data_IF_903427182897
#
_entry.id   IF_903427182897
#
_cell.length_a   1.000
_cell.length_b   1.000
_cell.length_c   1.000
_cell.angle_alpha   90.00
_cell.angle_beta   90.00
_cell.angle_gamma   90.00
#
_symmetry.space_group_name_H-M   'P 1'
#
loop_
_entity.id
_entity.type
_entity.pdbx_description
1 polymer ?
#
# COMPACT_ATOMS: atom_id res chain seq x y z
N UNK A 1 -0.12 -43.55 -3.66
CA UNK A 1 -0.83 -42.56 -4.20
C UNK A 1 0.13 -40.94 -4.75
N UNK A 2 0.87 -40.97 -6.10
CA UNK A 2 1.23 -39.60 -6.58
C UNK A 2 0.48 -38.07 -5.84
N UNK A 3 1.45 -37.44 -5.39
CA UNK A 3 0.47 -36.26 -4.98
C UNK A 3 0.36 -35.38 -6.51
N UNK A 4 -0.57 -35.17 -6.85
CA UNK A 4 -0.81 -34.18 -8.32
C UNK A 4 -1.38 -32.51 -7.76
N UNK A 5 -0.75 -31.58 -8.67
CA UNK A 5 -0.79 -30.57 -8.81
C UNK A 5 -2.66 -30.37 -8.81
N UNK A 6 -3.60 -31.05 -8.86
CA UNK A 6 -4.86 -30.71 -9.26
C UNK A 6 -5.28 -30.86 -7.49
N UNK A 7 -4.70 -31.86 -6.85
CA UNK A 7 -4.98 -32.21 -5.59
C UNK A 7 -4.85 -31.27 -4.71
N UNK A 8 -3.36 -30.49 -4.89
CA UNK A 8 -3.12 -29.59 -3.88
C UNK A 8 -3.87 -28.03 -4.56
N UNK A 9 -3.84 -27.99 -5.82
CA UNK A 9 -4.56 -27.12 -6.13
C UNK A 9 -6.69 -26.45 -5.77
N UNK A 10 -6.87 -27.88 -5.09
CA UNK A 10 -8.16 -28.06 -4.81
C UNK A 10 -8.36 -28.27 -3.08
N UNK A 11 -7.37 -28.21 -2.77
CA UNK A 11 -6.97 -28.16 -1.33
C UNK A 11 -6.59 -26.53 -0.71
N UNK A 12 -6.10 -25.83 -1.85
CA UNK A 12 -5.58 -24.87 -1.43
C UNK A 12 -7.05 -23.89 -1.80
N UNK A 13 -8.04 -24.46 -2.73
CA UNK A 13 -9.03 -23.83 -3.17
C UNK A 13 -9.79 -23.21 -2.02
N UNK A 14 -9.62 -24.18 -0.59
CA UNK A 14 -10.22 -24.07 0.50
C UNK A 14 -9.71 -22.88 1.61
N UNK A 15 -8.88 -22.57 1.13
CA UNK A 15 -8.27 -20.78 1.83
C UNK A 15 -8.92 -20.15 1.39
N UNK A 16 -9.43 -19.10 1.86
CA UNK A 16 -10.07 -17.80 1.50
C UNK A 16 -8.85 -16.39 2.23
N UNK A 17 -8.71 -15.73 1.67
CA UNK A 17 -8.38 -14.28 2.10
C UNK A 17 -9.31 -13.78 1.85
N UNK A 18 -9.25 -12.92 3.71
CA UNK A 18 -10.22 -12.40 4.42
C UNK A 18 -10.49 -10.73 3.68
N UNK A 19 -9.43 -10.90 2.84
CA UNK A 19 -9.41 -8.83 2.62
C UNK A 19 -9.97 -9.02 1.61
N UNK A 20 -9.80 -10.02 0.95
CA UNK A 20 -10.91 -10.49 -0.79
C UNK A 20 -12.08 -10.72 -1.43
N UNK A 21 -12.14 -11.87 0.14
CA UNK A 21 -13.51 -13.05 0.20
C UNK A 21 -12.94 -14.14 -1.18
N UNK A 22 -11.79 -14.20 -1.64
CA UNK A 22 -11.70 -14.64 -2.89
C UNK A 22 -10.27 -15.91 -2.59
N UNK A 23 -10.38 -17.50 -2.61
CA UNK A 23 -9.39 -17.86 -2.70
C UNK A 23 -7.98 -17.53 -3.69
N UNK A 24 -6.78 -17.82 -3.07
CA UNK A 24 -5.55 -17.73 -3.69
C UNK A 24 -5.91 -18.33 -5.07
N UNK A 25 -6.41 -19.76 -4.96
CA UNK A 25 -6.29 -19.98 -6.52
C UNK A 25 -7.62 -19.50 -7.69
N UNK A 26 -8.18 -19.16 -7.42
CA UNK A 26 -9.32 -18.47 -8.07
C UNK A 26 -8.39 -17.05 -8.09
N UNK A 27 -8.03 -16.66 -7.45
CA UNK A 27 -7.83 -15.01 -7.62
C UNK A 27 -6.32 -14.73 -8.44
N UNK A 28 -6.03 -16.29 -8.79
CA UNK A 28 -4.80 -16.16 -9.96
C UNK A 28 -3.36 -15.49 -8.76
N UNK A 29 -3.47 -15.90 -7.74
CA UNK A 29 -2.06 -15.11 -7.14
C UNK A 29 -1.41 -16.20 -6.99
N UNK A 30 -1.32 -17.64 -7.31
CA UNK A 30 -0.13 -18.34 -7.32
C UNK A 30 0.53 -18.38 -8.56
N UNK A 31 1.95 -18.51 -7.96
CA UNK A 31 2.66 -18.60 -8.99
C UNK A 31 3.76 -19.86 -8.90
N UNK A 32 5.11 -19.93 -9.50
CA UNK A 32 5.85 -20.82 -9.65
C UNK A 32 5.54 -22.16 -8.81
N UNK A 33 4.32 -22.91 -9.56
CA UNK A 33 4.25 -24.04 -8.18
C UNK A 33 4.95 -25.17 -9.29
N UNK A 34 5.55 -25.88 -7.88
CA UNK A 34 6.03 -27.11 -8.32
C UNK A 34 6.15 -28.09 -7.35
N UNK A 35 5.30 -29.98 -7.61
CA UNK A 35 5.47 -30.24 -7.03
C UNK A 35 6.54 -31.58 -7.20
N UNK A 36 7.48 -32.30 -6.64
CA UNK A 36 8.35 -33.65 -6.59
C UNK A 36 8.60 -34.44 -5.35
N UNK A 37 8.35 -35.61 -5.38
CA UNK A 37 8.55 -36.73 -4.32
C UNK A 37 8.19 -36.35 -2.88
N UNK A 38 6.50 -35.72 -2.93
CA UNK A 38 5.90 -35.20 -1.88
C UNK A 38 6.58 -34.24 -1.08
N UNK A 39 7.62 -33.13 -1.67
CA UNK A 39 7.65 -31.77 -1.93
C UNK A 39 7.08 -30.95 -2.47
N UNK A 40 6.24 -30.25 -2.08
CA UNK A 40 5.33 -28.60 -2.76
C UNK A 40 6.13 -27.81 -2.52
N UNK A 41 6.20 -26.74 -3.40
CA UNK A 41 6.30 -25.26 -3.22
C UNK A 41 5.80 -24.69 -4.23
N UNK A 42 5.43 -23.38 -3.60
CA UNK A 42 4.52 -22.39 -4.45
C UNK A 42 4.86 -20.65 -4.01
N UNK A 43 5.19 -19.69 -4.42
CA UNK A 43 4.66 -18.46 -4.33
C UNK A 43 3.06 -17.93 -4.63
N UNK A 44 3.40 -16.52 -3.68
CA UNK A 44 1.42 -16.25 -3.39
C UNK A 44 2.10 -15.03 -3.91
N UNK A 45 1.51 -14.15 -4.51
CA UNK A 45 1.93 -12.97 -5.19
C UNK A 45 0.32 -11.84 -4.54
N UNK A 46 0.41 -11.31 -3.90
CA UNK A 46 -0.77 -10.46 -3.07
C UNK A 46 -0.90 -9.10 -4.13
N UNK A 47 -2.26 -8.44 -4.31
CA UNK A 47 -2.19 -7.20 -4.92
C UNK A 47 -2.39 -6.42 -4.48
N UNK A 48 -2.22 -6.23 -3.07
CA UNK A 48 -1.88 -5.47 -1.54
C UNK A 48 -1.17 -5.17 -0.88
N UNK A 49 -0.80 -4.38 0.05
CA UNK A 49 0.16 -4.60 1.15
C UNK A 49 -0.77 -5.53 2.33
N UNK A 50 -0.07 -6.66 2.95
CA UNK A 50 -0.48 -7.06 3.98
C UNK A 50 0.41 -7.95 4.42
N UNK A 51 1.48 -6.96 5.44
CA UNK A 51 2.68 -7.58 5.62
C UNK A 51 2.29 -8.48 7.24
N UNK A 52 1.69 -7.56 8.14
CA UNK A 52 1.19 -8.74 9.18
C UNK A 52 0.28 -9.53 8.71
N UNK A 53 -0.27 -9.97 7.85
CA UNK A 53 -1.17 -11.01 7.58
C UNK A 53 -0.68 -12.46 7.24
N UNK A 54 0.49 -12.34 6.51
CA UNK A 54 1.42 -13.18 5.82
C UNK A 54 1.68 -14.04 6.45
N UNK A 55 2.31 -14.16 7.97
CA UNK A 55 2.30 -15.45 8.66
C UNK A 55 1.07 -16.43 8.77
N UNK A 56 -0.48 -15.58 9.23
CA UNK A 56 -1.64 -16.64 8.63
C UNK A 56 -1.57 -17.14 7.50
N UNK A 57 -1.82 -16.17 6.62
CA UNK A 57 -2.10 -16.61 4.92
C UNK A 57 -0.95 -18.41 4.84
N UNK A 58 0.68 -17.87 5.44
CA UNK A 58 1.34 -19.15 5.01
C UNK A 58 1.02 -20.22 5.60
N UNK A 59 0.54 -19.77 7.26
CA UNK A 59 0.56 -20.98 7.69
C UNK A 59 -1.03 -21.79 7.50
N UNK A 60 -1.84 -21.08 6.47
CA UNK A 60 -3.28 -21.96 6.55
C UNK A 60 -2.78 -22.21 5.15
N UNK A 61 -2.33 -21.78 3.89
CA UNK A 61 -1.60 -22.78 3.29
C UNK A 61 -1.08 -23.73 3.07
N UNK A 62 0.22 -23.47 4.13
CA UNK A 62 0.69 -24.81 4.23
C UNK A 62 -0.53 -26.17 5.01
N UNK A 63 -1.00 -25.34 6.09
CA UNK A 63 -1.78 -26.72 6.01
C UNK A 63 -3.04 -27.22 5.54
N UNK A 64 -3.51 -26.68 4.52
CA UNK A 64 -4.30 -26.80 3.30
C UNK A 64 -3.55 -27.60 2.32
N UNK A 65 -2.16 -27.36 2.04
CA UNK A 65 -1.74 -28.27 1.22
C UNK A 65 -1.08 -29.58 1.75
N UNK A 66 -0.68 -29.42 3.53
CA UNK A 66 -0.23 -31.21 3.83
C UNK A 66 -1.47 -31.58 4.20
N UNK A 67 -2.39 -31.34 3.63
CA UNK A 67 -3.80 -32.59 4.24
C UNK A 67 -3.69 -33.22 2.96
N UNK A 68 -3.24 -33.30 2.04
CA UNK A 68 -3.24 -33.93 0.84
C UNK A 68 -1.96 -34.90 1.19
N UNK A 69 -2.39 -36.30 0.83
CA UNK A 69 -1.99 -37.67 1.15
C UNK A 69 -0.73 -37.57 0.08
N UNK A 70 0.29 -38.19 0.91
CA UNK A 70 1.86 -38.36 -0.03
C UNK A 70 2.53 -37.03 0.39
N UNK A 71 1.84 -35.57 0.41
CA UNK A 71 2.65 -34.49 0.96
C UNK A 71 3.73 -34.50 1.94
N UNK A 72 4.86 -34.27 1.99
CA UNK A 72 5.72 -34.05 3.67
C UNK A 72 6.18 -32.86 3.79
N UNK A 73 7.29 -32.32 2.67
CA UNK A 73 6.95 -30.64 2.89
C UNK A 73 6.61 -29.76 1.85
N UNK A 74 6.56 -28.65 2.62
CA UNK A 74 5.81 -27.58 1.79
C UNK A 74 6.65 -26.13 2.00
N UNK A 75 6.89 -25.33 0.94
CA UNK A 75 7.29 -24.18 0.95
C UNK A 75 6.55 -23.39 0.18
N UNK A 76 6.11 -21.96 0.88
CA UNK A 76 5.30 -21.40 1.01
C UNK A 76 6.07 -20.12 0.55
N UNK A 77 6.50 -19.15 -0.25
CA UNK A 77 6.78 -17.86 -0.31
C UNK A 77 5.70 -16.77 -0.59
N UNK A 78 5.58 -15.56 0.08
CA UNK A 78 4.64 -14.66 -0.03
C UNK A 78 4.96 -13.32 0.12
N UNK A 79 4.78 -12.78 -1.36
CA UNK A 79 5.00 -11.39 -1.51
C UNK A 79 4.04 -9.94 -1.81
N UNK A 80 4.24 -9.24 -1.76
CA UNK A 80 2.41 -8.37 -1.50
C UNK A 80 3.47 -7.22 -3.02
N UNK A 81 2.64 -6.90 -4.31
CA UNK A 81 3.18 -6.19 -5.22
C UNK A 81 1.63 -5.38 -5.36
N UNK A 82 1.79 -4.05 -4.62
CA UNK A 82 0.68 -3.37 -5.13
C UNK A 82 0.21 -3.19 -6.52
N UNK A 83 -1.03 -3.18 -7.16
CA UNK A 83 -1.27 -2.95 -8.34
C UNK A 83 -2.01 -1.58 -8.60
N UNK A 84 -1.54 -1.10 -9.81
CA UNK A 84 -2.32 -0.16 -10.24
C UNK A 84 -3.72 -0.17 -10.85
N UNK A 85 -4.59 0.53 -10.13
CA UNK A 85 -6.19 0.40 -10.78
C UNK A 85 -6.07 1.43 -11.57
N UNK A 86 -6.87 0.85 -13.02
CA UNK A 86 -6.90 1.88 -14.37
C UNK A 86 -7.66 3.06 -13.89
N UNK A 87 -7.05 4.28 -14.76
CA UNK A 87 -7.66 5.37 -14.12
C UNK A 87 -8.81 5.82 -15.63
N UNK A 88 -9.87 6.69 -15.07
CA UNK A 88 -10.50 7.21 -16.37
C UNK A 88 -9.59 7.67 -17.56
N UNK A 89 -10.29 7.16 -18.64
CA UNK A 89 -9.14 7.58 -19.75
C UNK A 89 -9.14 9.01 -20.02
N UNK A 90 -7.88 9.42 -20.97
CA UNK A 90 -7.58 11.03 -20.39
C UNK A 90 -7.02 11.66 -19.55
N UNK A 91 -6.76 10.79 -18.36
CA UNK A 91 -6.14 11.26 -17.36
C UNK A 91 -4.22 11.08 -17.22
N UNK A 92 -3.71 11.78 -16.74
CA UNK A 92 -2.47 11.49 -17.21
C UNK A 92 -1.90 11.18 -15.38
N UNK A 93 -1.12 10.33 -16.00
CA UNK A 93 -0.87 9.14 -14.92
C UNK A 93 0.75 10.07 -13.58
N UNK A 94 0.65 10.14 -12.61
CA UNK A 94 1.73 10.52 -11.65
C UNK A 94 2.85 9.45 -11.97
N UNK A 95 3.92 9.86 -12.67
CA UNK A 95 5.34 8.65 -12.41
C UNK A 95 5.00 8.17 -11.55
N UNK A 96 5.81 6.85 -11.31
CA UNK A 96 5.88 6.00 -10.35
C UNK A 96 4.51 5.85 -9.18
N UNK A 97 3.66 6.37 -9.37
CA UNK A 97 2.71 6.47 -8.60
C UNK A 97 1.54 5.55 -8.84
N UNK A 98 1.05 4.73 -8.13
CA UNK A 98 0.18 3.53 -8.76
C UNK A 98 -1.02 3.79 -8.60
N UNK A 99 -0.96 3.98 -7.50
CA UNK A 99 -2.65 4.56 -6.66
C UNK A 99 -2.99 5.72 -6.27
N UNK A 100 -3.72 6.84 -6.43
CA UNK A 100 -4.02 7.97 -5.77
C UNK A 100 -5.40 7.99 -4.61
N UNK A 101 -5.20 7.87 -3.48
CA UNK A 101 -6.30 8.15 -2.59
C UNK A 101 -6.37 9.58 -1.75
N UNK A 102 -7.81 10.27 -2.96
CA UNK A 102 -7.86 11.33 -1.81
C UNK A 102 -9.22 11.85 -0.86
N UNK A 103 -8.71 12.16 0.33
CA UNK A 103 -9.55 11.71 1.26
C UNK A 103 -10.19 13.60 1.55
N UNK A 104 -11.19 13.90 1.34
CA UNK A 104 -11.87 15.24 1.36
C UNK A 104 -13.08 15.54 1.66
N UNK A 105 -13.43 16.98 2.45
CA UNK A 105 -14.66 16.79 3.50
C UNK A 105 -15.04 18.57 3.12
N UNK A 106 -16.29 18.24 2.87
CA UNK A 106 -16.54 19.76 2.33
C UNK A 106 -17.75 20.64 3.87
N UNK A 107 -16.82 19.95 4.84
CA UNK A 107 -17.18 20.54 6.06
C UNK A 107 -15.84 20.49 7.33
N UNK A 108 -15.57 21.72 7.51
CA UNK A 108 -13.99 21.54 8.57
C UNK A 108 -14.47 20.82 9.85
N UNK A 109 -13.12 20.37 10.49
CA UNK A 109 -13.31 19.62 12.21
C UNK A 109 -13.68 18.34 11.67
N UNK A 110 -13.92 17.89 10.71
CA UNK A 110 -14.48 16.29 10.40
C UNK A 110 -13.54 15.12 10.94
N UNK A 111 -11.91 15.28 10.68
CA UNK A 111 -11.02 14.75 11.17
C UNK A 111 -10.24 14.66 9.61
N UNK A 112 -10.47 15.07 8.56
CA UNK A 112 -9.79 14.53 7.58
C UNK A 112 -8.30 14.53 7.19
N UNK A 113 -7.78 15.47 7.79
CA UNK A 113 -6.39 15.27 7.84
C UNK A 113 -5.73 14.38 8.87
N UNK A 114 -6.69 13.75 9.91
CA UNK A 114 -6.69 12.69 11.00
C UNK A 114 -6.80 11.14 9.97
N UNK A 115 -7.81 11.52 9.31
CA UNK A 115 -8.12 9.99 8.41
C UNK A 115 -7.16 9.63 7.68
N UNK A 116 -6.49 10.44 6.64
CA UNK A 116 -5.24 10.51 5.82
C UNK A 116 -3.93 10.06 6.37
N UNK A 117 -3.22 11.08 7.29
CA UNK A 117 -2.44 10.59 8.10
C UNK A 117 -2.35 9.11 8.41
N UNK A 118 -3.39 8.93 9.11
CA UNK A 118 -3.40 7.26 10.02
C UNK A 118 -3.92 6.44 8.66
N UNK A 119 -4.76 6.64 7.91
CA UNK A 119 -4.41 5.74 6.83
C UNK A 119 -3.11 5.46 5.80
N UNK A 120 -2.71 6.67 5.65
CA UNK A 120 -0.86 6.78 5.12
C UNK A 120 0.34 5.54 6.51
N UNK A 121 -0.15 5.93 7.23
CA UNK A 121 0.37 5.18 8.13
C UNK A 121 0.52 3.47 8.23
N UNK A 122 -0.67 3.36 8.35
CA UNK A 122 -1.39 2.04 8.43
C UNK A 122 -1.04 1.07 7.15
N UNK A 123 -0.92 1.65 5.68
CA UNK A 123 -0.68 1.66 5.10
C UNK A 123 0.93 1.13 4.78
N UNK A 124 1.58 2.16 5.26
CA UNK A 124 2.94 1.91 5.24
C UNK A 124 3.59 0.80 5.96
N UNK A 125 3.09 0.60 7.19
CA UNK A 125 3.02 -0.53 8.13
C UNK A 125 3.11 -1.64 7.29
N UNK A 126 1.88 -2.00 6.79
CA UNK A 126 1.52 -3.34 5.62
C UNK A 126 2.28 -3.45 4.78
N UNK A 127 3.53 -2.65 4.64
CA UNK A 127 4.57 -2.82 3.69
C UNK A 127 4.30 -1.73 2.53
N UNK A 128 3.27 -0.71 2.35
CA UNK A 128 3.65 0.06 0.90
C UNK A 128 4.20 1.13 1.08
N UNK A 129 4.83 1.43 -0.36
CA UNK A 129 5.81 2.68 -0.58
C UNK A 129 4.36 3.65 -0.21
N UNK A 130 4.47 4.72 0.78
CA UNK A 130 3.33 6.07 0.63
C UNK A 130 3.67 7.43 0.71
N UNK A 131 3.05 7.83 0.18
CA UNK A 131 3.10 9.67 0.33
C UNK A 131 2.12 10.13 0.69
N UNK A 132 2.13 11.23 1.28
CA UNK A 132 1.27 12.03 1.35
C UNK A 132 1.48 13.59 1.11
N UNK A 133 0.59 14.26 0.33
CA UNK A 133 0.22 15.57 -0.22
C UNK A 133 -0.37 16.72 0.85
N UNK A 134 -0.30 17.26 1.38
CA UNK A 134 -1.42 17.74 1.98
C UNK A 134 -1.74 19.35 0.86
N UNK A 135 -3.10 19.02 0.51
CA UNK A 135 -3.48 20.18 0.33
C UNK A 135 -4.70 21.36 0.72
N UNK A 136 -4.44 21.07 1.79
CA UNK A 136 -5.08 21.84 3.08
C UNK A 136 -4.48 23.37 2.69
N UNK A 137 -4.06 23.88 2.10
CA UNK A 137 -3.01 25.34 2.06
C UNK A 137 -3.25 26.16 3.14
N UNK A 138 -4.61 26.62 3.19
CA UNK A 138 -4.65 27.68 4.31
C UNK A 138 -4.86 27.17 5.86
N UNK A 139 -4.73 25.83 6.03
CA UNK A 139 -4.43 25.13 7.39
C UNK A 139 -3.44 23.80 7.54
N UNK A 140 -2.68 23.47 6.83
CA UNK A 140 -1.47 22.52 7.07
C UNK A 140 -1.42 22.29 8.00
N UNK A 141 -2.27 20.84 8.63
CA UNK A 141 -2.01 20.09 9.42
C UNK A 141 -1.02 18.84 9.48
N UNK A 142 -0.62 18.14 8.60
CA UNK A 142 -0.12 17.12 8.02
C UNK A 142 1.61 17.49 8.69
N UNK A 143 2.30 18.35 8.70
CA UNK A 143 3.74 18.52 9.47
C UNK A 143 3.03 18.13 10.99
N UNK A 144 2.55 18.91 11.48
CA UNK A 144 2.47 18.57 12.85
C UNK A 144 2.20 17.01 13.28
N UNK A 145 0.86 16.58 12.46
CA UNK A 145 0.71 15.59 13.06
C UNK A 145 1.68 14.47 12.59
N UNK A 146 2.26 14.51 11.68
CA UNK A 146 3.60 13.65 11.25
C UNK A 146 4.96 13.84 12.13
N UNK A 147 4.87 14.83 12.69
CA UNK A 147 6.01 15.15 13.84
C UNK A 147 7.55 15.52 12.88
N UNK A 148 6.95 16.71 11.59
CA UNK A 148 8.05 16.77 10.88
C UNK A 148 8.38 17.67 11.04
N UNK A 149 9.42 18.08 11.28
CA UNK A 149 10.43 19.85 11.02
C UNK A 149 10.69 19.87 10.23
N UNK A 150 11.16 21.18 9.39
CA UNK A 150 12.24 21.42 8.35
C UNK A 150 11.69 21.80 7.33
N UNK A 151 12.62 22.11 6.44
CA UNK A 151 11.97 22.59 5.21
C UNK A 151 12.74 21.43 3.78
N UNK A 152 11.82 21.24 3.02
CA UNK A 152 12.60 20.56 2.00
C UNK A 152 13.78 21.04 1.19
N UNK A 153 14.76 20.32 0.82
CA UNK A 153 15.53 20.78 -0.17
C UNK A 153 15.56 20.95 -1.61
N UNK A 154 16.30 21.26 -2.37
CA UNK A 154 15.54 21.76 -3.98
C UNK A 154 17.27 21.14 -4.70
N UNK A 155 17.27 20.23 -5.55
CA UNK A 155 18.92 19.84 -6.38
C UNK A 155 19.15 20.44 -7.15
N UNK A 156 17.88 20.93 -7.85
CA UNK A 156 17.78 21.46 -8.89
C UNK A 156 16.65 22.89 -9.01
N UNK A 157 16.17 23.54 -8.05
CA UNK A 157 15.53 24.93 -7.87
C UNK A 157 14.74 25.12 -8.65
N UNK A 158 14.25 23.72 -9.18
CA UNK A 158 12.75 23.20 -9.59
C UNK A 158 11.52 22.62 -8.75
N UNK A 159 12.34 21.27 -8.11
CA UNK A 159 11.53 20.29 -7.68
C UNK A 159 11.98 20.42 -5.98
N UNK A 160 11.43 19.70 -5.32
CA UNK A 160 11.34 19.73 -4.22
C UNK A 160 11.35 18.10 -3.37
N UNK A 161 12.37 18.03 -2.89
CA UNK A 161 12.35 16.17 -2.16
C UNK A 161 11.52 16.38 -1.11
N UNK A 162 10.49 15.47 -0.83
CA UNK A 162 9.77 15.18 0.16
C UNK A 162 10.40 15.62 1.65
N UNK A 163 9.95 15.30 2.33
CA UNK A 163 10.74 15.12 4.21
C UNK A 163 10.19 13.93 4.66
N UNK A 164 10.14 13.28 4.93
CA UNK A 164 9.88 11.66 5.75
C UNK A 164 10.00 11.46 7.06
N UNK A 165 9.08 10.63 7.49
CA UNK A 165 8.76 10.43 8.96
C UNK A 165 7.41 8.82 8.97
N UNK A 166 8.35 7.71 9.69
CA UNK A 166 7.85 7.02 9.80
C UNK A 166 7.58 5.74 8.49
N UNK A 167 8.66 5.97 7.78
CA UNK A 167 8.55 5.72 6.24
C UNK A 167 7.49 6.55 5.26
N UNK A 168 6.83 7.36 5.43
CA UNK A 168 5.78 8.20 4.70
C UNK A 168 6.53 8.67 4.58
N UNK A 169 6.64 9.80 3.33
CA UNK A 169 6.86 10.60 2.18
C UNK A 169 5.95 11.70 2.12
N UNK A 170 6.35 13.26 2.73
CA UNK A 170 5.05 14.40 2.87
C UNK A 170 5.72 15.65 2.18
N UNK A 171 4.76 15.79 1.79
CA UNK A 171 4.77 17.51 1.46
C UNK A 171 3.28 18.33 1.72
N UNK A 172 3.84 19.39 2.13
CA UNK A 172 3.04 20.02 2.41
C UNK A 172 3.66 21.48 2.28
N UNK A 173 2.58 22.81 1.84
CA UNK A 173 2.76 23.76 1.82
C UNK A 173 3.34 24.61 3.36
N UNK A 174 2.91 23.56 4.53
CA UNK A 174 3.25 23.98 5.64
C UNK A 174 5.04 23.76 5.92
N UNK A 175 6.16 23.26 5.28
CA UNK A 175 7.17 23.38 5.52
C UNK A 175 7.95 24.67 4.43
N UNK A 176 7.00 25.20 3.79
CA UNK A 176 7.57 26.53 3.13
C UNK A 176 7.28 27.44 3.59
N UNK A 177 5.91 27.94 4.39
CA UNK A 177 5.42 29.15 5.52
C UNK A 177 5.94 29.08 6.75
N UNK A 178 6.97 30.04 7.33
CA UNK A 178 7.18 30.44 8.60
C UNK A 178 5.46 30.33 9.17
N UNK A 179 5.68 29.85 10.41
CA UNK A 179 4.09 29.10 11.30
C UNK A 179 3.92 30.98 11.80
N UNK A 180 4.98 31.63 11.85
CA UNK A 180 4.63 33.16 12.21
C UNK A 180 3.87 34.25 11.44
N UNK A 181 4.34 33.99 9.70
CA UNK A 181 3.81 34.85 8.90
C UNK A 181 2.52 34.89 8.06
N UNK A 182 1.48 35.44 8.76
CA UNK A 182 0.33 35.52 7.62
C UNK A 182 0.04 35.54 6.58
N UNK A 183 0.30 34.70 5.51
CA UNK A 183 0.55 34.61 4.23
C UNK A 183 -0.96 34.98 3.83
N UNK A 184 -1.36 35.76 3.05
CA UNK A 184 -2.32 36.16 2.53
C UNK A 184 -2.66 35.21 1.16
N UNK A 185 -3.12 34.23 0.74
CA UNK A 185 -2.87 33.23 -0.52
C UNK A 185 -4.11 33.64 -1.21
N UNK A 186 -4.09 33.80 -2.24
CA UNK A 186 -4.88 34.22 -3.26
C UNK A 186 -4.82 33.11 -4.39
N UNK A 187 -6.54 32.92 -4.60
CA UNK A 187 -6.80 31.33 -5.61
C UNK A 187 -5.86 31.43 -6.31
N UNK A 188 -5.52 32.11 -7.46
CA UNK A 188 -4.04 31.72 -8.32
C UNK A 188 -3.10 31.00 -7.92
N UNK A 189 -2.82 31.84 -6.93
CA UNK A 189 -1.01 31.08 -6.26
C UNK A 189 -1.65 29.70 -5.20
N UNK A 190 -2.62 29.70 -4.62
CA UNK A 190 -2.96 28.39 -4.07
C UNK A 190 -2.90 27.10 -4.88
N UNK A 191 -3.57 27.66 -6.27
CA UNK A 191 -3.93 26.29 -7.05
C UNK A 191 -2.11 26.40 -8.17
N UNK A 192 -1.61 27.52 -7.82
CA UNK A 192 -0.04 26.99 -8.64
C UNK A 192 1.09 26.12 -7.66
N UNK A 193 0.52 26.29 -6.12
CA UNK A 193 1.63 25.87 -4.94
C UNK A 193 1.00 23.96 -5.26
N UNK A 194 -0.07 23.78 -6.03
CA UNK A 194 -0.50 21.94 -5.72
C UNK A 194 0.08 21.89 -7.18
#
# INVERSE_FOLDING_TARGET
MAVTEQAIMAALQGVVDTNTGKDFVSSKCIRNFSVGDGDVSFDVELGYPAKSQIPEFRKALVAAAKSVAGVSNVSVNITSKVLAHAVQRGVQLLPNVKNVVAVASGKGGVGKSTTAVNLALALAAEGASVGILDADIYGPSVPMMMGIDGRPESDDGKTMEPLENYGVQVMSIGFLVAQDEAMIWRGPMATQAL
#
